data_IF_670691389939
#
_entry.id   IF_670691389939
#
_cell.length_a   1.000
_cell.length_b   1.000
_cell.length_c   1.000
_cell.angle_alpha   90.00
_cell.angle_beta   90.00
_cell.angle_gamma   90.00
#
_symmetry.space_group_name_H-M   'P 1'
#
loop_
_entity.id
_entity.type
_entity.pdbx_description
1 polymer ?
#
# COMPACT_ATOMS: atom_id res chain seq x y z
N UNK A 1 -6.29 -15.06 15.61
CA UNK A 1 -6.60 -13.75 14.71
C UNK A 1 -5.76 -13.74 14.41
N UNK A 2 -5.25 -14.40 12.99
CA UNK A 2 -4.28 -13.80 12.18
C UNK A 2 -4.11 -13.09 10.90
N UNK A 3 -5.05 -12.18 10.67
CA UNK A 3 -5.60 -11.26 9.56
C UNK A 3 -5.24 -10.11 10.44
N UNK A 4 -4.11 -9.22 10.01
CA UNK A 4 -3.79 -7.91 10.75
C UNK A 4 -3.93 -6.53 9.36
N UNK A 5 -3.83 -7.34 8.29
CA UNK A 5 -3.42 -5.95 7.34
C UNK A 5 -4.08 -6.64 5.61
N UNK A 6 -4.05 -5.31 4.99
CA UNK A 6 -4.45 -5.96 3.33
C UNK A 6 -4.28 -4.35 2.76
N UNK A 7 -3.73 -5.18 1.40
CA UNK A 7 -3.57 -4.18 0.21
C UNK A 7 -4.91 -3.98 -0.29
N UNK A 8 -5.14 -2.71 -1.17
CA UNK A 8 -5.79 -2.15 -2.22
C UNK A 8 -5.20 -1.52 -3.26
N UNK A 9 -4.82 -2.34 -4.69
CA UNK A 9 -3.72 -1.30 -5.71
C UNK A 9 -4.07 -1.06 -6.70
N UNK A 10 -4.55 -0.26 -7.04
CA UNK A 10 -5.38 0.58 -8.24
C UNK A 10 -4.16 -0.03 -9.63
N UNK A 11 -4.67 -0.51 -10.45
CA UNK A 11 -3.60 -0.90 -11.40
C UNK A 11 -3.72 0.42 -12.60
N UNK A 12 -4.83 0.82 -12.62
CA UNK A 12 -4.74 2.11 -13.64
C UNK A 12 -4.01 3.52 -13.07
N UNK A 13 -3.62 4.42 -11.96
CA UNK A 13 -3.17 4.93 -11.34
C UNK A 13 -2.38 4.65 -10.02
N UNK A 14 -0.98 5.71 -10.38
CA UNK A 14 -0.73 5.03 -8.73
C UNK A 14 -1.39 5.50 -7.43
N UNK A 15 -2.49 4.21 -6.71
CA UNK A 15 -3.05 4.55 -5.49
C UNK A 15 -2.88 3.14 -4.98
N UNK A 16 -2.67 3.34 -3.93
CA UNK A 16 -2.85 2.31 -2.90
C UNK A 16 -3.41 2.37 -1.38
N UNK A 17 -4.13 1.22 -1.27
CA UNK A 17 -4.90 1.31 0.11
C UNK A 17 -4.25 0.75 1.05
N UNK A 18 -3.46 0.96 2.04
CA UNK A 18 -2.99 -0.06 3.26
C UNK A 18 -4.35 -0.13 4.19
N UNK A 19 -5.08 -1.08 4.78
CA UNK A 19 -5.61 -1.20 5.80
C UNK A 19 -4.74 -2.00 6.93
N UNK A 20 -4.58 -1.79 8.23
CA UNK A 20 -4.03 -2.21 9.06
C UNK A 20 -5.43 -2.34 10.17
N UNK A 21 -4.56 -3.66 11.27
CA UNK A 21 -5.54 -3.70 12.65
C UNK A 21 -4.03 -3.30 13.92
N UNK A 22 -4.80 -2.80 14.38
CA UNK A 22 -3.67 -2.55 15.69
C UNK A 22 -4.26 -3.48 16.85
N UNK A 23 -3.17 -3.62 17.87
CA UNK A 23 -3.36 -4.56 18.95
C UNK A 23 -4.64 -4.38 19.39
N UNK A 24 -5.56 -3.57 19.59
CA UNK A 24 -6.99 -3.07 19.80
C UNK A 24 -7.62 -3.47 19.29
N UNK A 25 -7.69 -4.33 18.35
CA UNK A 25 -8.31 -4.53 17.17
C UNK A 25 -9.04 -3.54 16.17
N UNK A 26 -8.12 -2.18 16.20
CA UNK A 26 -8.80 -1.00 15.39
C UNK A 26 -8.44 -1.34 14.26
N UNK A 27 -9.22 -0.82 12.96
CA UNK A 27 -8.72 -0.91 11.85
C UNK A 27 -8.21 0.76 11.34
N UNK A 28 -7.24 0.79 11.12
CA UNK A 28 -6.83 1.96 10.39
C UNK A 28 -6.47 1.92 8.95
N UNK A 29 -6.68 2.78 8.39
CA UNK A 29 -6.65 3.15 6.91
C UNK A 29 -5.51 4.38 6.11
N UNK A 30 -4.57 3.98 5.32
CA UNK A 30 -3.92 4.68 5.13
C UNK A 30 -3.96 5.02 3.54
N UNK A 31 -3.53 6.13 2.37
CA UNK A 31 -3.40 5.89 1.14
C UNK A 31 -2.18 6.70 0.48
N UNK A 32 -1.76 5.66 -0.43
CA UNK A 32 -0.43 6.49 -0.97
C UNK A 32 -0.68 6.49 -2.79
N UNK A 33 -0.18 7.81 -2.80
CA UNK A 33 -0.86 8.34 -4.22
C UNK A 33 0.66 8.56 -5.17
N UNK A 34 1.47 8.79 -4.74
CA UNK A 34 2.77 9.13 -5.19
C UNK A 34 3.85 8.22 -5.26
N UNK A 35 4.55 7.80 -6.23
CA UNK A 35 5.88 7.24 -6.74
C UNK A 35 6.89 6.84 -6.01
N UNK A 36 6.92 8.09 -5.07
CA UNK A 36 8.10 8.21 -4.18
C UNK A 36 8.02 8.16 -2.78
N UNK A 37 6.87 7.44 -2.89
CA UNK A 37 6.61 6.93 -1.22
C UNK A 37 6.76 5.49 -0.85
N UNK A 38 6.60 4.94 0.15
CA UNK A 38 6.69 3.56 0.53
C UNK A 38 6.25 3.02 1.72
N UNK A 39 5.55 1.76 1.85
CA UNK A 39 4.53 1.47 2.91
C UNK A 39 5.17 0.62 3.10
N UNK A 40 5.14 0.36 4.74
CA UNK A 40 5.95 -0.14 5.52
C UNK A 40 4.62 -1.43 6.02
N UNK A 41 4.88 -2.96 6.19
CA UNK A 41 4.06 -3.54 6.47
C UNK A 41 4.52 -3.99 7.95
N UNK A 42 2.89 -4.12 8.79
CA UNK A 42 3.07 -3.91 10.12
C UNK A 42 3.52 -5.55 10.57
N UNK A 43 3.10 -6.77 9.90
CA UNK A 43 2.77 -7.70 9.91
C UNK A 43 4.02 -8.86 9.46
N UNK A 44 4.57 -8.27 8.42
CA UNK A 44 5.88 -8.55 8.05
C UNK A 44 7.27 -7.44 8.34
N UNK A 45 8.46 -7.84 8.74
CA UNK A 45 9.11 -6.64 8.41
C UNK A 45 10.01 -5.81 7.05
N UNK A 46 8.95 -5.64 6.24
CA UNK A 46 9.27 -4.86 4.95
C UNK A 46 8.66 -3.74 4.56
N UNK A 47 9.39 -2.97 3.80
CA UNK A 47 9.08 -1.77 3.35
C UNK A 47 9.22 -2.31 1.79
N UNK A 48 7.86 -1.93 1.26
CA UNK A 48 7.75 -1.77 -0.17
C UNK A 48 7.60 -0.16 -1.07
N UNK A 49 8.95 -0.21 -1.89
CA UNK A 49 8.82 1.30 -2.43
C UNK A 49 7.45 1.47 -2.92
N UNK A 50 7.04 2.89 -3.50
CA UNK A 50 5.64 1.99 -4.43
C UNK A 50 6.06 2.09 -6.05
N UNK A 51 7.31 2.92 -6.53
CA UNK A 51 8.19 2.54 -7.02
C UNK A 51 8.19 1.43 -8.13
N UNK A 52 8.04 -0.14 -6.84
CA UNK A 52 8.71 -1.23 -7.16
C UNK A 52 7.23 -1.94 -7.34
N UNK A 53 6.26 -1.58 -6.49
CA UNK A 53 4.78 -1.67 -6.62
C UNK A 53 3.95 -2.00 -8.16
N UNK A 54 4.25 -1.06 -8.85
CA UNK A 54 4.27 -0.06 -9.77
C UNK A 54 5.16 -0.87 -11.04
N UNK A 55 6.33 -1.48 -10.94
CA UNK A 55 7.32 -1.66 -11.65
C UNK A 55 6.34 -2.78 -12.92
N UNK A 56 6.81 -2.19 -14.02
CA UNK A 56 5.93 -2.98 -15.27
C UNK A 56 4.40 -2.95 -15.60
N UNK A 57 3.47 -2.28 -14.28
CA UNK A 57 2.15 -1.65 -14.87
C UNK A 57 2.16 -0.87 -15.94
N UNK A 58 1.43 -0.37 -16.73
CA UNK A 58 1.13 0.94 -17.56
C UNK A 58 0.64 1.78 -16.90
N UNK A 59 0.88 2.26 -16.18
CA UNK A 59 0.33 3.76 -15.35
C UNK A 59 0.23 5.02 -16.12
N UNK A 60 -1.28 4.90 -16.26
CA UNK A 60 -0.83 7.02 -16.93
C UNK A 60 0.13 7.67 -16.21
N UNK A 61 1.50 8.33 -16.71
CA UNK A 61 2.01 9.30 -16.32
C UNK A 61 1.22 10.31 -16.17
N UNK A 62 0.93 11.37 -15.03
CA UNK A 62 0.21 12.19 -15.00
C UNK A 62 0.57 12.80 -16.37
N UNK A 63 -0.34 13.59 -16.54
CA UNK A 63 -0.29 14.44 -18.02
C UNK A 63 -0.39 16.12 -17.27
#
# INVERSE_FOLDING_TARGET
DSFREYLLVDQARVHLTHHGRDAAGTWHTHSYTHLDEALALVSIPVTLPLVEVYTDVPVAAEA
#
